data_IF_318783497203
#
_entry.id   IF_318783497203
#
_cell.length_a   1.000
_cell.length_b   1.000
_cell.length_c   1.000
_cell.angle_alpha   90.00
_cell.angle_beta   90.00
_cell.angle_gamma   90.00
#
_symmetry.space_group_name_H-M   'P 1'
#
loop_
_entity.id
_entity.type
_entity.pdbx_description
1 polymer ?
#
# COMPACT_ATOMS: atom_id res chain seq x y z
N UNK A 1 -1.53 -17.15 3.03
CA UNK A 1 -0.60 -15.88 2.88
C UNK A 1 -1.75 -15.41 1.81
N UNK A 2 -1.81 -13.68 1.11
CA UNK A 2 -1.88 -14.01 -0.18
C UNK A 2 -0.69 -12.48 -1.02
N UNK A 3 0.14 -12.71 -1.13
CA UNK A 3 1.28 -12.16 -1.28
C UNK A 3 1.04 -11.71 -2.82
N UNK A 4 0.90 -10.55 -3.25
CA UNK A 4 1.25 -10.04 -4.67
C UNK A 4 2.07 -9.25 -5.30
N UNK A 5 2.23 -9.63 -6.21
CA UNK A 5 3.09 -8.26 -6.79
C UNK A 5 2.75 -6.90 -7.28
N UNK A 6 3.11 -5.83 -7.01
CA UNK A 6 2.87 -5.09 -7.21
C UNK A 6 2.11 -4.34 -8.04
N UNK A 7 2.61 -4.44 -9.22
CA UNK A 7 1.52 -4.57 -10.87
C UNK A 7 0.61 -5.32 -11.08
N UNK A 8 0.54 -6.41 -10.19
CA UNK A 8 -0.90 -7.00 -9.94
C UNK A 8 -1.55 -6.10 -8.98
N UNK A 9 -1.51 -5.92 -7.97
CA UNK A 9 -2.37 -4.96 -7.00
C UNK A 9 -2.58 -3.43 -7.75
N UNK A 10 -1.82 -3.12 -8.02
CA UNK A 10 -2.36 -1.74 -9.02
C UNK A 10 -3.46 -2.19 -9.88
N UNK A 11 -3.36 -3.29 -10.96
CA UNK A 11 -4.28 -3.75 -11.25
C UNK A 11 -5.47 -3.99 -10.67
N UNK A 12 -5.85 -4.96 -9.78
CA UNK A 12 -6.93 -5.39 -9.02
C UNK A 12 -7.57 -4.08 -7.76
N UNK A 13 -6.71 -3.39 -6.94
CA UNK A 13 -7.33 -1.80 -6.73
C UNK A 13 -7.18 -0.67 -7.15
N UNK A 14 -6.55 -0.77 -8.42
CA UNK A 14 -6.42 0.70 -9.16
C UNK A 14 -5.75 1.36 -8.59
N UNK A 15 -5.34 1.26 -7.47
CA UNK A 15 -3.73 2.15 -7.04
C UNK A 15 -2.69 2.49 -8.21
N UNK A 16 -1.87 3.58 -7.85
CA UNK A 16 -0.93 3.51 -8.98
C UNK A 16 0.67 2.74 -7.98
N UNK A 17 1.97 2.38 -8.41
CA UNK A 17 3.12 2.15 -8.26
C UNK A 17 3.05 3.09 -7.38
N UNK A 18 3.03 4.15 -7.65
CA UNK A 18 3.69 5.43 -7.12
C UNK A 18 3.22 5.94 -5.36
N UNK A 19 1.69 5.85 -5.71
CA UNK A 19 0.91 6.06 -4.42
C UNK A 19 1.08 4.85 -3.40
N UNK A 20 1.81 3.74 -3.84
CA UNK A 20 2.47 2.53 -2.88
C UNK A 20 3.77 3.08 -2.67
N UNK A 21 4.35 3.72 -3.47
CA UNK A 21 5.57 4.26 -2.79
C UNK A 21 5.68 5.76 -2.03
N UNK A 22 4.75 6.39 -2.34
CA UNK A 22 4.16 7.07 -0.84
C UNK A 22 4.15 6.85 0.03
N UNK A 23 2.90 5.95 0.31
CA UNK A 23 2.62 5.32 1.34
C UNK A 23 3.73 4.96 2.25
N UNK A 24 4.26 4.12 1.34
CA UNK A 24 5.84 3.74 1.77
C UNK A 24 7.15 4.51 2.46
N UNK A 25 7.01 5.94 1.49
CA UNK A 25 7.65 6.88 2.25
C UNK A 25 7.21 7.47 3.62
N UNK A 26 6.12 7.87 3.29
CA UNK A 26 5.16 8.39 4.40
C UNK A 26 5.53 7.55 5.73
N UNK A 27 6.13 6.25 5.89
CA UNK A 27 5.98 5.25 7.00
C UNK A 27 4.42 4.52 7.77
N UNK A 28 4.01 4.69 6.46
CA UNK A 28 2.57 4.35 6.72
C UNK A 28 2.54 3.02 6.63
N UNK A 29 2.86 2.27 5.48
CA UNK A 29 3.30 0.89 5.21
C UNK A 29 4.55 0.34 5.10
N UNK A 30 4.66 -0.28 6.22
CA UNK A 30 5.79 -1.06 7.19
C UNK A 30 6.17 -1.92 6.02
N UNK A 31 7.83 -2.03 6.01
CA UNK A 31 8.34 -3.46 5.33
C UNK A 31 8.58 -4.39 6.06
N UNK A 32 8.42 -5.78 5.49
CA UNK A 32 7.70 -6.87 6.18
C UNK A 32 6.44 -7.27 6.85
N UNK A 33 5.53 -6.24 6.57
CA UNK A 33 4.20 -6.56 6.76
C UNK A 33 3.29 -5.96 5.90
N UNK A 34 2.74 -4.82 5.62
CA UNK A 34 2.21 -4.64 4.47
C UNK A 34 2.93 -4.69 2.95
N UNK A 35 3.98 -4.21 2.93
CA UNK A 35 4.88 -4.31 1.67
C UNK A 35 6.41 -4.94 2.04
N UNK A 36 7.00 -6.21 1.20
CA UNK A 36 8.22 -7.03 1.29
C UNK A 36 8.62 -6.94 0.27
N UNK A 37 10.13 -6.41 0.27
CA UNK A 37 11.00 -6.20 -0.90
C UNK A 37 11.16 -8.01 -1.19
N UNK A 38 11.09 -8.65 -2.01
CA UNK A 38 11.16 -9.64 -2.59
C UNK A 38 12.71 -10.28 -3.45
N UNK A 39 13.38 -11.06 -3.16
CA UNK A 39 14.61 -11.28 -3.61
C UNK A 39 14.74 -10.84 -5.13
N UNK A 40 14.18 -11.01 -5.85
CA UNK A 40 14.26 -10.77 -7.23
C UNK A 40 14.17 -9.15 -8.01
N UNK A 41 14.07 -8.54 -6.57
CA UNK A 41 13.93 -6.71 -6.09
C UNK A 41 12.41 -6.30 -6.91
N UNK A 42 11.28 -7.13 -6.78
CA UNK A 42 10.39 -6.86 -6.94
C UNK A 42 9.26 -6.40 -5.61
N UNK A 43 8.63 -5.54 -5.57
CA UNK A 43 7.79 -5.45 -3.92
C UNK A 43 6.65 -6.10 -4.16
N UNK A 44 6.46 -6.81 -3.01
CA UNK A 44 5.43 -7.90 -2.81
C UNK A 44 4.46 -6.91 -1.80
N UNK A 45 3.29 -6.94 -1.92
CA UNK A 45 2.04 -6.31 -0.97
C UNK A 45 1.32 -7.60 -0.23
N UNK A 46 0.95 -7.44 0.80
CA UNK A 46 0.24 -8.60 1.54
C UNK A 46 -1.11 -7.78 1.58
N UNK A 47 -1.95 -8.42 0.73
CA UNK A 47 -3.49 -8.21 0.60
C UNK A 47 -4.25 -8.15 1.87
N UNK A 48 -3.79 -9.15 2.96
CA UNK A 48 -4.50 -9.10 3.83
C UNK A 48 -4.16 -7.89 5.09
N UNK A 49 -3.27 -8.14 5.26
CA UNK A 49 -2.64 -6.40 5.86
C UNK A 49 -3.18 -5.10 5.18
N UNK A 50 -2.88 -5.16 4.12
CA UNK A 50 -3.41 -3.99 3.31
C UNK A 50 -5.24 -3.69 3.59
N UNK A 51 -5.81 -4.45 3.40
CA UNK A 51 -7.25 -4.91 3.61
C UNK A 51 -7.52 -4.10 5.45
N UNK A 52 -7.05 -4.94 5.92
CA UNK A 52 -6.99 -4.23 7.37
C UNK A 52 -6.46 -2.70 7.63
N UNK A 53 -5.05 -2.78 7.06
CA UNK A 53 -4.94 -1.12 7.23
C UNK A 53 -6.06 0.18 6.49
N UNK A 54 -6.75 -1.08 5.48
CA UNK A 54 -7.89 0.26 4.85
C UNK A 54 -9.12 0.33 5.78
N UNK A 55 -9.56 -0.48 6.51
CA UNK A 55 -10.46 -1.10 7.37
C UNK A 55 -9.85 -0.15 8.45
N UNK A 56 -8.83 0.49 8.94
CA UNK A 56 -8.56 0.87 10.40
C UNK A 56 -8.17 2.26 9.54
N UNK A 57 -7.51 2.34 8.46
CA UNK A 57 -7.54 3.90 7.77
C UNK A 57 -8.01 4.77 7.94
N UNK A 58 -9.80 4.97 8.78
CA UNK A 58 -10.10 6.05 8.71
C UNK A 58 -10.08 7.17 9.95
N UNK A 59 -8.58 7.69 10.51
CA UNK A 59 -8.35 8.15 11.83
C UNK A 59 -7.36 8.88 11.08
N UNK A 60 -6.42 8.71 10.20
CA UNK A 60 -5.60 9.46 9.57
C UNK A 60 -5.37 10.60 8.65
N UNK A 61 -6.72 10.92 7.90
CA UNK A 61 -6.37 11.91 6.24
C UNK A 61 -7.78 12.32 5.70
N UNK A 62 -7.70 13.13 7.09
CA UNK A 62 -8.71 14.05 7.02
C UNK A 62 -7.76 15.78 6.67
N UNK A 63 -6.40 15.58 6.19
CA UNK A 63 -5.65 16.29 6.05
C UNK A 63 -5.16 16.21 3.94
N UNK A 64 -6.48 17.01 3.82
CA UNK A 64 -6.10 18.01 2.06
C UNK A 64 -7.70 18.15 1.46
N UNK A 65 -8.01 18.61 2.27
CA UNK A 65 -9.28 19.60 1.11
C UNK A 65 -7.99 20.07 0.35
N UNK A 66 -8.86 20.09 -0.83
CA UNK A 66 -8.63 20.62 -2.06
C UNK A 66 -10.02 21.38 -2.93
N UNK A 67 -10.63 22.19 -1.80
CA UNK A 67 -9.84 23.33 -2.54
C UNK A 67 -9.54 24.06 -3.83
N UNK A 68 -10.89 23.51 -4.70
CA UNK A 68 -10.98 24.62 -5.74
C UNK A 68 -12.46 24.28 -6.07
#
# INVERSE_FOLDING_TARGET
MKWVKLKKYCQDSGDTSDAVHAKRKRGIWLDGVQCKLGPDGNIWINLVEVEKWVENGNKATNCSLRAV
#
